data_IF_039685387226
#
_entry.id   IF_039685387226
#
_cell.length_a   1.000
_cell.length_b   1.000
_cell.length_c   1.000
_cell.angle_alpha   90.00
_cell.angle_beta   90.00
_cell.angle_gamma   90.00
#
_symmetry.space_group_name_H-M   'P 1'
#
loop_
_entity.id
_entity.type
_entity.pdbx_description
1 polymer ?
#
# COMPACT_ATOMS: atom_id res chain seq x y z
N UNK A 1 13.05 0.09 55.31
CA UNK A 1 13.15 0.60 53.86
C UNK A 1 13.93 0.22 53.04
N UNK A 2 13.32 -0.83 52.10
CA UNK A 2 13.75 -1.14 50.92
C UNK A 2 12.58 -1.15 50.16
N UNK A 3 10.96 -1.09 49.90
CA UNK A 3 9.97 -1.33 49.87
C UNK A 3 9.49 0.29 48.94
N UNK A 4 9.62 1.49 50.04
CA UNK A 4 9.33 2.08 49.61
C UNK A 4 10.07 3.21 48.32
N UNK A 5 11.63 2.47 48.13
CA UNK A 5 12.33 3.04 46.83
C UNK A 5 11.68 2.36 45.57
N UNK A 6 11.14 1.38 45.55
CA UNK A 6 10.78 0.15 44.70
C UNK A 6 9.15 1.17 44.14
N UNK A 7 8.40 1.04 44.88
CA UNK A 7 6.88 1.92 44.61
C UNK A 7 7.08 3.14 43.95
N UNK A 8 8.17 3.72 44.49
CA UNK A 8 8.50 5.02 44.07
C UNK A 8 9.13 5.37 42.81
N UNK A 9 9.33 4.59 42.25
CA UNK A 9 10.52 4.18 41.12
C UNK A 9 9.57 3.55 40.02
N UNK A 10 8.35 3.16 40.55
CA UNK A 10 7.71 2.28 39.38
C UNK A 10 6.83 3.60 38.80
N UNK A 11 6.14 4.17 39.85
CA UNK A 11 5.28 5.35 39.38
C UNK A 11 5.77 6.55 38.73
N UNK A 12 7.58 6.58 39.09
CA UNK A 12 7.90 7.67 38.40
C UNK A 12 7.89 6.89 37.01
N UNK A 13 8.59 5.94 37.05
CA UNK A 13 8.61 4.94 35.28
C UNK A 13 7.52 5.09 34.26
N UNK A 14 6.40 4.87 35.23
CA UNK A 14 4.96 5.16 35.10
C UNK A 14 4.06 6.71 34.08
N UNK A 15 4.70 8.04 35.41
CA UNK A 15 4.60 9.02 35.08
C UNK A 15 5.29 9.42 34.00
N UNK A 16 6.69 9.27 33.91
CA UNK A 16 7.62 9.49 33.23
C UNK A 16 7.13 8.92 31.29
N UNK A 17 6.86 7.44 31.24
CA UNK A 17 6.17 6.98 30.33
C UNK A 17 5.17 7.10 29.45
N UNK A 18 3.93 7.73 30.54
CA UNK A 18 2.67 8.99 30.31
C UNK A 18 3.23 9.72 30.02
N UNK A 19 4.12 10.49 30.11
CA UNK A 19 4.54 12.01 30.16
C UNK A 19 5.14 11.89 28.36
N UNK A 20 5.77 10.90 28.12
CA UNK A 20 6.68 10.98 26.91
C UNK A 20 5.58 10.60 25.89
N UNK A 21 4.85 9.73 26.14
CA UNK A 21 3.29 9.11 25.07
C UNK A 21 3.21 10.34 24.71
N UNK A 22 2.63 10.87 26.09
CA UNK A 22 1.79 12.44 25.54
C UNK A 22 2.66 13.31 24.21
N UNK A 23 3.79 13.65 24.95
CA UNK A 23 5.14 14.22 24.06
C UNK A 23 4.91 13.60 22.00
N UNK A 24 5.28 12.40 22.00
CA UNK A 24 5.26 11.64 21.40
C UNK A 24 4.05 11.99 20.01
N UNK A 25 2.82 11.84 20.68
CA UNK A 25 1.67 11.80 20.48
C UNK A 25 1.21 13.36 19.41
N UNK A 26 1.59 14.20 20.11
CA UNK A 26 1.68 15.57 20.02
C UNK A 26 2.32 16.09 19.33
N UNK A 27 3.79 15.49 18.99
CA UNK A 27 4.21 16.10 17.65
C UNK A 27 3.93 15.01 16.45
N UNK A 28 3.50 13.47 16.73
CA UNK A 28 3.09 12.80 15.70
C UNK A 28 1.95 14.06 15.07
N UNK A 29 1.10 14.67 15.81
CA UNK A 29 -0.11 14.99 15.33
C UNK A 29 0.23 16.60 14.69
N UNK A 30 1.62 17.57 15.22
CA UNK A 30 1.73 18.47 14.58
C UNK A 30 2.61 18.16 13.48
N UNK A 31 3.21 17.12 12.87
CA UNK A 31 4.22 16.90 11.57
C UNK A 31 2.93 16.45 10.61
N UNK A 32 1.69 15.74 10.88
CA UNK A 32 0.31 15.31 10.17
C UNK A 32 -0.21 16.74 10.07
N UNK A 33 -0.32 17.40 10.56
CA UNK A 33 -0.49 19.22 10.18
C UNK A 33 0.02 19.41 9.33
N UNK A 34 1.28 19.78 9.49
CA UNK A 34 2.40 20.29 8.48
C UNK A 34 2.26 19.90 7.00
N UNK A 35 1.78 17.88 7.42
CA UNK A 35 1.81 17.42 6.01
C UNK A 35 0.59 18.20 5.45
N UNK A 36 -0.60 18.29 5.84
CA UNK A 36 -1.80 18.08 5.95
C UNK A 36 -1.93 19.52 5.03
N UNK A 37 -0.90 20.48 5.66
CA UNK A 37 -0.86 21.73 5.18
C UNK A 37 -0.11 21.71 3.48
N UNK A 38 1.00 21.63 3.67
CA UNK A 38 1.56 21.07 2.77
C UNK A 38 1.28 20.55 1.23
N UNK A 39 0.41 19.34 1.55
CA UNK A 39 -0.53 18.66 0.27
C UNK A 39 -1.57 19.46 -0.40
N UNK A 40 -1.86 20.73 0.14
CA UNK A 40 -3.07 21.26 -0.17
C UNK A 40 -4.20 21.76 0.45
N UNK A 41 -3.96 21.22 1.88
CA UNK A 41 -4.60 21.79 3.29
C UNK A 41 -6.10 20.97 2.90
N UNK A 42 -6.53 20.64 4.70
CA UNK A 42 -7.71 19.73 4.74
C UNK A 42 -9.37 20.29 3.85
N UNK A 43 -9.47 21.66 3.49
CA UNK A 43 -10.37 22.18 3.01
C UNK A 43 -10.57 21.63 1.57
N UNK A 44 -9.44 22.56 0.53
CA UNK A 44 -9.16 21.62 -0.99
C UNK A 44 -9.06 20.26 -0.38
N UNK A 45 -8.40 19.57 -0.19
CA UNK A 45 -8.71 18.14 -0.32
C UNK A 45 -10.40 17.93 0.22
N UNK A 46 -10.64 17.93 0.91
CA UNK A 46 -12.24 17.78 1.63
C UNK A 46 -13.19 17.64 0.43
N UNK A 47 -12.43 19.22 -0.32
CA UNK A 47 -13.80 19.03 -1.54
C UNK A 47 -13.91 18.22 -2.58
N UNK A 48 -12.56 17.89 -3.20
CA UNK A 48 -12.80 16.38 -3.83
C UNK A 48 -12.96 15.10 -3.17
N UNK A 49 -13.79 15.17 -4.37
CA UNK A 49 -15.05 13.63 -4.05
C UNK A 49 -14.54 12.55 -4.64
N UNK A 50 -14.03 12.52 -6.04
CA UNK A 50 -13.42 11.74 -6.96
C UNK A 50 -11.87 12.08 -7.28
N UNK A 51 -11.13 10.71 -7.42
CA UNK A 51 -10.04 11.58 -8.40
C UNK A 51 -9.61 9.97 -8.96
N UNK A 52 -9.04 10.53 -10.54
CA UNK A 52 -8.41 9.26 -11.11
C UNK A 52 -7.61 9.52 -11.44
N UNK A 53 -6.14 8.68 -11.65
CA UNK A 53 -5.03 8.59 -12.03
C UNK A 53 -4.62 7.30 -12.68
N UNK A 54 -3.88 8.26 -13.67
CA UNK A 54 -2.80 6.86 -14.64
C UNK A 54 -1.75 7.14 -14.77
N UNK A 55 -0.76 5.70 -14.83
CA UNK A 55 0.43 6.11 -14.66
C UNK A 55 1.37 4.65 -15.16
N UNK A 56 2.52 4.78 -15.91
CA UNK A 56 3.61 4.23 -16.56
C UNK A 56 4.79 3.57 -14.83
N UNK A 57 5.01 2.24 -15.55
CA UNK A 57 5.27 1.27 -14.47
C UNK A 57 6.77 0.46 -15.19
N UNK A 58 7.64 0.51 -14.36
CA UNK A 58 9.11 -0.21 -14.69
C UNK A 58 8.83 -1.68 -13.59
N UNK A 59 8.56 -2.72 -14.07
CA UNK A 59 9.15 -3.51 -13.08
C UNK A 59 10.11 -3.84 -13.19
N UNK A 60 10.85 -4.68 -12.30
CA UNK A 60 12.38 -5.71 -12.29
C UNK A 60 12.32 -6.26 -11.08
N UNK A 61 12.23 -7.66 -11.79
CA UNK A 61 12.11 -9.32 -10.48
C UNK A 61 13.65 -9.44 -10.38
N UNK A 62 14.30 -9.72 -9.11
CA UNK A 62 15.74 -10.11 -8.69
C UNK A 62 15.37 -11.42 -7.93
N UNK A 63 16.21 -12.38 -8.38
CA UNK A 63 15.55 -13.85 -7.66
C UNK A 63 16.55 -14.04 -6.61
N UNK A 64 15.91 -14.86 -5.66
CA UNK A 64 16.40 -15.95 -4.61
C UNK A 64 17.79 -16.09 -4.08
N UNK A 65 17.81 -15.99 -2.97
CA UNK A 65 18.85 -16.34 -2.10
C UNK A 65 18.59 -17.55 -1.21
N UNK A 66 18.83 -18.50 -1.08
CA UNK A 66 18.76 -20.00 -0.71
C UNK A 66 19.84 -20.06 0.38
N UNK A 67 19.39 -20.19 1.71
CA UNK A 67 21.01 -20.51 2.18
C UNK A 67 21.98 -21.88 1.92
N UNK A 68 21.50 -22.64 1.31
CA UNK A 68 22.39 -24.15 0.97
C UNK A 68 22.92 -23.89 -0.73
N UNK A 69 22.36 -23.57 -1.24
CA UNK A 69 22.87 -23.14 -3.32
C UNK A 69 22.39 -21.53 -3.62
N UNK A 70 23.27 -20.60 -3.99
CA UNK A 70 22.88 -19.94 -4.68
C UNK A 70 22.84 -20.75 -6.07
N UNK A 71 22.04 -20.67 -6.42
CA UNK A 71 21.31 -21.13 -7.86
C UNK A 71 21.54 -20.02 -9.05
N UNK A 72 22.80 -19.57 -9.40
CA UNK A 72 22.68 -18.43 -10.31
C UNK A 72 22.13 -19.11 -11.56
N UNK A 73 21.28 -18.59 -11.62
CA UNK A 73 20.03 -18.68 -12.82
C UNK A 73 21.04 -17.77 -13.97
N UNK A 74 21.53 -18.59 -15.06
CA UNK A 74 21.79 -18.47 -16.31
C UNK A 74 21.37 -17.11 -16.71
N UNK A 75 20.15 -17.27 -16.53
CA UNK A 75 19.23 -15.98 -16.99
C UNK A 75 19.20 -14.64 -16.30
N UNK A 76 20.44 -14.44 -15.98
CA UNK A 76 20.76 -13.29 -14.83
C UNK A 76 19.91 -12.08 -15.52
N UNK A 77 19.07 -11.93 -16.70
CA UNK A 77 18.31 -10.59 -17.00
C UNK A 77 17.63 -10.57 -17.42
N UNK A 78 16.33 -11.05 -16.67
CA UNK A 78 14.76 -10.93 -16.99
C UNK A 78 15.14 -9.49 -17.01
N UNK A 79 13.98 -8.92 -18.58
CA UNK A 79 14.25 -7.47 -19.13
C UNK A 79 13.60 -6.87 -18.19
N UNK A 80 13.30 -6.01 -18.31
CA UNK A 80 12.51 -4.87 -17.14
C UNK A 80 11.02 -5.02 -17.76
N UNK A 81 10.04 -5.43 -17.43
CA UNK A 81 8.63 -4.97 -17.68
C UNK A 81 8.35 -3.98 -17.56
N UNK A 82 7.84 -3.43 -18.56
CA UNK A 82 7.17 -2.19 -18.56
C UNK A 82 5.46 -2.10 -18.70
N UNK A 83 4.81 -1.39 -17.80
CA UNK A 83 3.24 -1.63 -17.77
C UNK A 83 2.81 -0.31 -17.16
N UNK A 84 1.32 -0.40 -17.04
CA UNK A 84 0.92 0.77 -16.56
C UNK A 84 -0.19 0.55 -15.17
N UNK A 85 -0.47 1.39 -14.65
CA UNK A 85 -1.77 1.15 -13.69
C UNK A 85 -3.20 2.55 -13.87
N UNK A 86 -3.71 2.00 -13.39
CA UNK A 86 -5.10 3.53 -13.54
C UNK A 86 -5.69 2.77 -12.19
N UNK A 87 -6.21 3.59 -11.37
CA UNK A 87 -6.43 4.27 -9.91
C UNK A 87 -7.86 5.05 -10.31
N UNK A 88 -8.63 4.72 -9.40
CA UNK A 88 -10.03 5.34 -9.52
C UNK A 88 -10.30 5.44 -7.99
N UNK A 89 -10.65 6.66 -7.33
CA UNK A 89 -11.41 7.03 -5.83
C UNK A 89 -12.25 7.87 -5.82
N UNK A 90 -13.12 7.49 -4.80
CA UNK A 90 -14.62 7.98 -4.49
C UNK A 90 -14.68 7.64 -3.45
N UNK A 91 -15.03 9.35 -2.78
CA UNK A 91 -15.03 9.23 -1.42
C UNK A 91 -16.59 8.58 -0.34
N UNK A 92 -16.58 8.30 0.52
CA UNK A 92 -15.67 8.01 0.96
C UNK A 92 -15.18 6.13 0.97
N UNK A 93 -14.06 5.53 1.01
CA UNK A 93 -13.54 4.92 1.01
C UNK A 93 -13.84 3.29 0.02
N UNK A 94 -13.81 4.00 -1.29
CA UNK A 94 -14.33 3.53 -2.95
C UNK A 94 -13.03 3.78 -3.23
N UNK A 95 -12.45 2.60 -4.16
CA UNK A 95 -11.44 3.29 -4.99
C UNK A 95 -11.53 1.20 -5.44
N UNK A 96 -10.78 1.40 -7.05
CA UNK A 96 -10.74 0.76 -7.76
C UNK A 96 -9.42 1.01 -8.42
N UNK A 97 -8.31 -0.26 -8.63
CA UNK A 97 -6.85 -0.13 -9.43
C UNK A 97 -7.37 -0.97 -10.17
N UNK A 98 -6.28 -1.30 -11.30
CA UNK A 98 -5.67 -2.00 -12.39
C UNK A 98 -4.61 -1.61 -12.54
N UNK A 99 -3.71 -2.71 -12.39
CA UNK A 99 -2.05 -3.42 -13.04
C UNK A 99 -1.93 -3.74 -13.92
N UNK A 100 -1.02 -3.76 -14.97
CA UNK A 100 -1.36 -4.93 -16.57
C UNK A 100 0.40 -4.23 -16.26
N UNK A 101 1.39 -5.53 -16.93
CA UNK A 101 2.83 -5.50 -17.15
C UNK A 101 3.42 -6.83 -17.01
N UNK A 102 4.15 -7.36 -18.37
CA UNK A 102 4.05 -8.08 -18.57
C UNK A 102 3.40 -9.11 -19.02
N UNK A 103 2.26 -9.17 -20.06
CA UNK A 103 1.12 -9.37 -19.93
C UNK A 103 0.06 -9.91 -19.22
N UNK A 104 0.55 -10.09 -17.93
CA UNK A 104 -0.10 -9.91 -16.28
C UNK A 104 -0.93 -8.71 -16.28
N UNK A 105 -2.38 -9.14 -15.95
CA UNK A 105 -3.26 -7.80 -15.40
C UNK A 105 -3.78 -8.48 -13.63
N UNK A 106 -3.70 -7.56 -12.97
CA UNK A 106 -3.81 -7.37 -11.59
C UNK A 106 -5.61 -6.61 -11.71
N UNK A 107 -6.27 -7.09 -11.00
CA UNK A 107 -7.69 -5.80 -10.31
C UNK A 107 -7.36 -6.01 -8.88
N UNK A 108 -7.90 -4.59 -7.95
CA UNK A 108 -8.05 -4.51 -6.72
C UNK A 108 -9.45 -3.51 -6.82
N UNK A 109 -10.17 -3.59 -5.81
CA UNK A 109 -10.82 -2.79 -5.35
C UNK A 109 -11.62 -2.36 -3.89
N UNK A 110 -12.35 -1.28 -3.60
CA UNK A 110 -13.33 -1.87 -2.44
C UNK A 110 -14.37 -0.36 -2.67
N UNK A 111 -15.73 -0.87 -2.14
CA UNK A 111 -16.60 -0.05 -2.18
C UNK A 111 -17.04 0.25 -0.91
N UNK A 112 -16.35 0.66 0.11
CA UNK A 112 -16.11 1.42 1.39
C UNK A 112 -16.61 0.35 2.41
N UNK A 113 -16.85 -1.16 1.86
CA UNK A 113 -17.31 -1.67 2.61
C UNK A 113 -16.43 -2.92 3.00
N UNK A 114 -16.17 -3.30 1.60
CA UNK A 114 -15.07 -4.95 1.57
C UNK A 114 -14.25 -4.19 0.19
N UNK A 115 -13.28 -5.16 0.65
CA UNK A 115 -12.06 -5.05 -0.04
C UNK A 115 -12.17 -6.49 -1.09
N UNK A 116 -11.73 -6.01 -2.19
CA UNK A 116 -11.47 -7.57 -2.76
C UNK A 116 -9.76 -7.20 -3.90
N UNK A 117 -10.24 -8.38 -4.58
CA UNK A 117 -8.99 -8.38 -5.31
C UNK A 117 -8.85 -9.54 -6.06
N UNK A 118 -8.32 -9.66 -7.73
CA UNK A 118 -9.01 -10.80 -8.54
C UNK A 118 -7.05 -10.57 -8.89
N UNK A 119 -6.51 -11.95 -9.07
CA UNK A 119 -4.97 -12.03 -9.08
C UNK A 119 -5.19 -13.51 -10.16
N UNK A 120 -4.54 -12.96 -12.02
CA UNK A 120 -4.73 -14.29 -12.89
C UNK A 120 -4.39 -16.17 -12.02
N UNK A 121 -4.07 -16.02 -10.78
CA UNK A 121 -3.41 -17.28 -10.07
C UNK A 121 -4.44 -17.52 -9.05
N UNK A 122 -5.16 -16.50 -8.51
CA UNK A 122 -6.07 -17.02 -7.99
C UNK A 122 -7.79 -16.60 -7.66
N UNK A 123 -7.63 -16.01 -8.84
CA UNK A 123 -8.97 -15.59 -9.26
C UNK A 123 -9.48 -14.31 -8.34
N UNK A 124 -10.66 -14.28 -8.16
CA UNK A 124 -11.72 -13.14 -7.43
C UNK A 124 -11.30 -13.44 -6.31
N UNK A 125 -11.14 -12.65 -5.60
CA UNK A 125 -10.75 -12.91 -3.59
C UNK A 125 -11.17 -12.18 -2.41
N UNK A 126 -11.97 -12.21 -1.78
CA UNK A 126 -12.39 -11.06 -1.22
C UNK A 126 -11.42 -11.12 0.25
N UNK A 127 -10.72 -9.68 0.67
CA UNK A 127 -9.87 -9.58 2.00
C UNK A 127 -10.96 -9.48 3.04
N UNK A 128 -10.62 -10.25 4.34
CA UNK A 128 -11.29 -10.20 5.52
C UNK A 128 -10.58 -8.63 6.27
N UNK A 129 -11.26 -8.46 7.36
CA UNK A 129 -11.18 -7.29 8.14
C UNK A 129 -11.69 -5.87 7.89
N UNK A 130 -11.58 -4.70 8.53
CA UNK A 130 -12.08 -3.66 7.79
C UNK A 130 -11.35 -3.01 6.50
N UNK A 131 -11.74 -2.47 5.92
CA UNK A 131 -11.47 -1.53 4.95
C UNK A 131 -9.94 -1.01 5.13
N UNK A 132 -9.09 -1.14 3.82
CA UNK A 132 -7.83 -1.39 3.96
C UNK A 132 -7.40 0.07 3.23
N UNK A 133 -6.88 1.70 3.69
CA UNK A 133 -6.45 2.31 2.62
C UNK A 133 -5.67 1.87 1.12
N UNK A 134 -5.93 2.62 0.14
CA UNK A 134 -5.34 1.73 -0.82
C UNK A 134 -3.70 1.31 -1.13
N UNK A 135 -3.98 0.73 -1.71
CA UNK A 135 -2.36 -0.48 -1.41
C UNK A 135 -1.27 0.69 -1.28
N UNK A 136 -0.22 0.75 -0.60
CA UNK A 136 0.84 1.47 -0.05
C UNK A 136 1.78 1.77 -1.34
N UNK A 137 1.83 1.02 -2.07
CA UNK A 137 2.75 1.80 -3.07
C UNK A 137 2.01 2.51 -4.17
N UNK A 138 0.50 3.22 -3.77
CA UNK A 138 0.39 4.36 -3.93
C UNK A 138 0.22 5.62 -3.28
N UNK A 139 1.02 5.33 -2.07
CA UNK A 139 0.72 5.84 -0.85
C UNK A 139 1.61 7.39 -2.02
N UNK A 140 0.74 8.64 -1.63
CA UNK A 140 1.49 9.97 -2.54
C UNK A 140 0.62 10.33 -3.83
N UNK A 141 -0.08 9.57 -3.54
CA UNK A 141 -1.52 10.43 -4.72
C UNK A 141 -2.83 10.77 -4.16
N UNK A 142 -2.79 9.90 -3.08
CA UNK A 142 -3.84 10.59 -2.47
C UNK A 142 -3.35 11.10 -0.85
N UNK A 143 -3.39 12.19 -0.63
CA UNK A 143 -2.44 12.87 0.45
C UNK A 143 -3.97 12.90 1.81
N UNK A 144 -5.14 12.74 1.26
CA UNK A 144 -5.87 12.66 2.42
C UNK A 144 -5.86 11.38 3.08
N UNK A 145 -6.04 10.08 2.27
CA UNK A 145 -6.07 9.08 2.44
C UNK A 145 -4.49 8.42 3.45
N UNK A 146 -3.57 9.11 3.27
CA UNK A 146 -2.24 9.36 3.92
C UNK A 146 -1.75 9.78 5.36
N UNK A 147 -2.52 11.12 5.22
CA UNK A 147 -3.35 11.71 6.41
C UNK A 147 -3.97 10.85 7.61
N UNK A 148 -4.70 10.65 7.09
CA UNK A 148 -5.64 9.67 7.87
C UNK A 148 -4.96 8.50 7.91
N UNK A 149 -4.46 7.75 7.48
CA UNK A 149 -3.39 6.51 7.78
C UNK A 149 -2.50 6.67 9.22
N UNK A 150 -1.67 7.85 9.30
CA UNK A 150 -1.18 8.38 10.21
C UNK A 150 -1.71 9.02 11.29
N UNK A 151 -3.02 9.02 11.26
CA UNK A 151 -3.95 9.61 12.68
C UNK A 151 -3.53 8.94 14.26
N UNK A 152 -3.45 7.83 13.93
CA UNK A 152 -2.46 7.59 15.24
C UNK A 152 -1.20 7.02 15.54
N UNK A 153 -0.88 7.59 14.67
CA UNK A 153 1.19 7.10 14.78
C UNK A 153 1.25 8.00 15.89
N UNK A 154 2.98 7.26 16.26
CA UNK A 154 3.61 8.29 16.81
C UNK A 154 4.80 8.92 16.92
N UNK A 155 5.14 9.91 17.22
CA UNK A 155 6.67 10.39 16.69
C UNK A 155 8.09 9.47 17.41
N UNK A 156 8.61 8.89 16.72
CA UNK A 156 10.09 8.12 16.61
C UNK A 156 11.29 8.85 16.98
N UNK A 157 11.27 10.26 16.49
CA UNK A 157 12.52 10.85 16.10
C UNK A 157 12.71 11.34 14.40
N UNK A 158 13.85 11.17 14.60
CA UNK A 158 14.34 12.13 12.94
C UNK A 158 15.33 11.29 12.26
N UNK A 159 15.42 11.68 10.93
CA UNK A 159 16.69 10.44 10.41
C UNK A 159 16.73 11.43 8.96
N UNK A 160 17.64 11.47 8.41
CA UNK A 160 18.29 11.83 7.00
C UNK A 160 18.13 10.54 5.98
N UNK A 161 17.14 10.74 4.97
CA UNK A 161 16.51 10.01 4.00
C UNK A 161 17.18 10.67 2.69
N UNK A 162 17.86 10.08 2.11
CA UNK A 162 18.92 10.77 0.94
C UNK A 162 19.08 12.22 0.89
N UNK A 163 19.79 12.21 1.82
CA UNK A 163 20.12 13.84 1.88
C UNK A 163 18.97 15.05 2.29
N UNK A 164 17.65 14.24 3.10
CA UNK A 164 16.16 15.18 3.51
C UNK A 164 16.60 14.72 5.03
N UNK A 165 16.22 15.42 5.77
CA UNK A 165 15.73 15.56 7.26
C UNK A 165 14.54 15.12 7.26
N UNK A 166 14.05 14.05 7.40
CA UNK A 166 12.89 13.84 8.01
C UNK A 166 12.57 13.63 9.57
N UNK A 167 11.09 13.82 9.68
CA UNK A 167 10.38 12.94 10.99
C UNK A 167 10.02 11.91 11.20
N UNK A 168 9.83 10.94 11.84
CA UNK A 168 9.56 9.54 11.54
C UNK A 168 8.21 9.27 12.20
N UNK A 169 7.05 9.02 11.68
CA UNK A 169 5.85 8.50 11.88
C UNK A 169 5.80 6.81 12.31
N UNK A 170 5.62 6.38 13.55
CA UNK A 170 5.46 4.84 13.41
C UNK A 170 3.97 4.89 13.63
N UNK A 171 3.40 3.67 12.99
CA UNK A 171 2.27 2.48 13.34
C UNK A 171 2.36 1.46 13.24
N UNK A 172 1.90 0.95 14.07
CA UNK A 172 1.55 -0.39 14.40
C UNK A 172 0.36 -0.50 14.85
N UNK A 173 -0.50 -1.76 13.74
CA UNK A 173 -1.93 -2.36 13.53
C UNK A 173 -1.74 -2.86 15.51
N UNK A 174 -3.04 -3.01 15.88
CA UNK A 174 -3.74 -3.51 17.20
C UNK A 174 -3.92 -5.05 16.94
N UNK A 175 -3.94 -5.78 18.17
CA UNK A 175 -4.47 -7.29 17.63
C UNK A 175 -5.52 -7.19 17.42
N UNK A 176 -6.51 -6.08 17.83
CA UNK A 176 -7.91 -6.88 17.44
C UNK A 176 -8.13 -7.22 15.78
N UNK A 177 -7.21 -5.67 14.96
CA UNK A 177 -7.45 -5.38 13.70
C UNK A 177 -6.27 -6.37 12.85
N UNK A 178 -4.99 -7.02 13.46
CA UNK A 178 -4.59 -8.39 12.88
C UNK A 178 -5.03 -9.35 13.12
N UNK A 179 -6.03 -9.59 14.14
CA UNK A 179 -6.91 -10.90 14.27
C UNK A 179 -8.02 -11.27 13.30
N UNK A 180 -8.65 -9.37 12.84
CA UNK A 180 -9.87 -10.01 11.94
C UNK A 180 -9.26 -9.68 10.59
N UNK A 181 -8.07 -9.35 10.12
CA UNK A 181 -7.92 -9.55 9.18
C UNK A 181 -6.78 -11.22 8.48
N UNK A 182 -6.33 -11.99 9.55
CA UNK A 182 -6.11 -13.66 9.64
C UNK A 182 -7.34 -14.06 8.91
N UNK A 183 -7.50 -15.32 7.79
CA UNK A 183 -7.66 -15.99 7.64
C UNK A 183 -6.81 -17.66 7.57
N UNK A 184 -7.91 -18.61 7.60
CA UNK A 184 -7.74 -19.90 7.48
C UNK A 184 -6.32 -20.19 8.51
N UNK A 185 -5.44 -20.91 8.29
CA UNK A 185 -3.98 -21.68 8.56
C UNK A 185 -3.34 -20.15 8.74
N UNK A 186 -3.68 -18.51 7.36
CA UNK A 186 -2.84 -17.49 7.89
C UNK A 186 -2.72 -16.79 8.86
N UNK A 187 -1.86 -16.51 9.85
CA UNK A 187 -2.28 -15.46 11.23
C UNK A 187 -1.30 -14.27 11.07
N UNK A 188 -1.93 -13.40 10.91
CA UNK A 188 -0.64 -11.37 10.88
C UNK A 188 -0.63 -11.00 12.10
N UNK A 189 0.84 -11.54 12.44
CA UNK A 189 1.55 -11.33 13.82
C UNK A 189 1.69 -9.85 14.09
N UNK A 190 2.21 -9.29 12.74
CA UNK A 190 3.02 -8.24 12.88
C UNK A 190 2.38 -7.53 11.64
N UNK A 191 1.94 -6.21 11.84
CA UNK A 191 1.91 -5.16 11.08
C UNK A 191 2.05 -3.96 11.23
N UNK A 192 3.51 -3.08 10.62
CA UNK A 192 3.83 -2.11 10.91
C UNK A 192 4.45 -1.02 9.72
N UNK A 193 4.14 0.15 9.86
CA UNK A 193 4.24 1.02 9.07
C UNK A 193 5.23 2.46 9.77
N UNK A 194 5.97 2.69 9.31
CA UNK A 194 7.20 4.22 9.56
C UNK A 194 6.98 5.37 7.71
N UNK A 195 6.56 6.10 8.10
CA UNK A 195 6.43 7.32 7.54
C UNK A 195 7.03 7.80 7.86
N UNK A 196 8.04 8.26 6.78
CA UNK A 196 8.96 10.00 6.46
C UNK A 196 8.77 10.93 6.16
N UNK A 197 8.69 11.64 7.18
CA UNK A 197 7.85 13.21 6.45
C UNK A 197 9.23 14.71 6.61
N UNK A 198 8.80 15.02 4.93
CA UNK A 198 10.04 16.02 5.07
C UNK A 198 10.14 16.81 6.11
N UNK A 199 11.24 17.66 6.95
CA UNK A 199 11.26 18.83 7.50
C UNK A 199 11.48 19.82 7.20
N UNK A 200 11.61 20.12 5.56
CA UNK A 200 11.79 21.05 4.76
C UNK A 200 10.82 21.20 4.16
N UNK A 201 9.53 20.45 3.46
CA UNK A 201 8.63 20.44 2.75
C UNK A 201 7.70 20.02 3.08
N UNK A 202 7.62 19.25 4.54
CA UNK A 202 6.48 18.68 5.25
C UNK A 202 5.77 17.21 3.92
N UNK A 203 6.01 17.49 3.19
CA UNK A 203 5.64 16.13 2.51
C UNK A 203 6.05 14.65 2.84
N UNK A 204 5.56 13.51 2.63
CA UNK A 204 6.12 12.30 2.87
C UNK A 204 6.69 12.34 1.44
N UNK A 205 8.29 11.65 1.79
CA UNK A 205 9.09 11.16 0.62
C UNK A 205 9.74 9.50 0.57
N UNK A 206 9.75 8.85 1.90
CA UNK A 206 9.53 7.54 2.06
C UNK A 206 8.66 7.22 3.12
N UNK A 207 8.20 5.69 2.67
CA UNK A 207 7.11 4.71 3.54
C UNK A 207 8.09 3.24 3.49
N UNK A 208 8.19 3.05 4.53
CA UNK A 208 8.09 1.96 5.20
C UNK A 208 7.33 1.04 5.56
N UNK A 209 7.13 -0.58 5.11
CA UNK A 209 5.87 -1.12 5.78
C UNK A 209 6.45 -2.59 5.48
N UNK A 210 5.87 -2.87 7.02
CA UNK A 210 6.78 -4.18 6.87
C UNK A 210 4.99 -5.52 8.03
N UNK A 211 5.07 -6.66 7.06
CA UNK A 211 4.22 -7.35 7.64
C UNK A 211 4.40 -8.73 8.18
N UNK A 212 4.20 -9.46 8.58
CA UNK A 212 4.88 -10.74 9.04
C UNK A 212 3.74 -11.77 9.31
N UNK A 213 3.47 -12.46 7.99
CA UNK A 213 2.11 -13.70 8.49
C UNK A 213 3.01 -14.90 8.96
N UNK A 214 2.11 -15.83 9.75
CA UNK A 214 2.70 -16.97 10.25
C UNK A 214 1.42 -18.11 9.50
N UNK A 215 2.48 -18.71 8.65
CA UNK A 215 1.44 -19.52 8.12
C UNK A 215 1.17 -21.28 8.25
N UNK A 216 0.42 -21.76 9.56
CA UNK A 216 0.81 -22.66 9.96
C UNK A 216 -0.77 -24.15 9.41
N UNK A 217 -0.58 -25.31 8.82
CA UNK A 217 -1.53 -25.90 8.32
C UNK A 217 -1.60 -27.03 9.67
N UNK A 218 -2.56 -27.38 9.68
CA UNK A 218 -3.30 -28.60 10.64
C UNK A 218 -2.06 -29.54 11.07
N UNK A 219 -1.19 -30.07 12.31
CA UNK A 219 -0.53 -30.35 12.21
C UNK A 219 1.30 -30.72 11.40
N UNK A 220 1.69 -29.81 11.13
CA UNK A 220 2.63 -29.56 10.48
C UNK A 220 3.53 -28.05 11.31
N UNK A 221 4.76 -27.57 10.79
CA UNK A 221 5.78 -26.72 11.35
C UNK A 221 5.13 -25.29 10.77
N UNK A 222 5.27 -24.16 11.59
CA UNK A 222 4.36 -22.85 11.11
C UNK A 222 6.04 -22.67 10.59
N UNK A 223 5.50 -22.08 9.28
CA UNK A 223 6.17 -21.04 8.57
C UNK A 223 6.19 -19.96 8.45
N UNK A 224 7.13 -18.74 8.36
CA UNK A 224 6.77 -17.35 8.52
C UNK A 224 7.11 -16.69 7.14
N UNK A 225 6.56 -15.78 7.01
CA UNK A 225 6.59 -14.84 5.64
C UNK A 225 7.11 -13.08 6.04
N UNK A 226 7.84 -12.56 5.99
CA UNK A 226 7.69 -11.56 6.19
C UNK A 226 7.95 -10.73 4.86
N UNK A 227 6.96 -9.98 4.34
CA UNK A 227 6.93 -9.08 3.49
C UNK A 227 7.20 -7.13 4.11
N UNK A 228 8.54 -7.03 3.19
CA UNK A 228 8.44 -5.47 3.17
C UNK A 228 8.30 -4.81 2.13
N UNK A 229 8.12 -3.32 2.51
CA UNK A 229 7.89 -2.37 0.94
C UNK A 229 8.53 -1.02 1.44
N UNK A 230 9.18 -0.82 0.72
CA UNK A 230 9.58 0.40 0.61
C UNK A 230 9.29 1.16 -0.34
N UNK A 231 8.95 2.42 -0.03
CA UNK A 231 8.36 3.39 -1.08
C UNK A 231 9.02 4.47 -1.00
N UNK A 232 9.34 4.91 -2.32
CA UNK A 232 10.49 6.42 -2.24
C UNK A 232 9.47 7.40 -2.92
N UNK A 233 8.96 8.16 -2.44
CA UNK A 233 8.19 9.09 -3.69
C UNK A 233 9.04 10.29 -4.06
N UNK A 234 8.93 11.00 -5.31
CA UNK A 234 9.27 12.19 -6.01
C UNK A 234 8.51 12.69 -6.43
N UNK A 235 8.86 13.82 -7.28
CA UNK A 235 8.15 15.20 -8.04
C UNK A 235 6.54 15.15 -7.95
N UNK A 236 6.57 15.96 -6.78
CA UNK A 236 5.58 16.93 -6.24
C UNK A 236 5.22 17.52 -6.66
N UNK A 237 3.57 17.62 -7.37
CA UNK A 237 3.33 19.00 -8.37
C UNK A 237 1.78 19.05 -7.91
N UNK A 238 1.29 20.37 -8.16
CA UNK A 238 0.25 20.57 -7.78
C UNK A 238 -0.78 20.36 -8.36
N UNK A 239 -2.11 19.73 -8.51
CA UNK A 239 -2.97 19.57 -9.14
C UNK A 239 -4.18 20.05 -8.41
N UNK A 240 -5.24 20.63 -8.97
CA UNK A 240 -6.18 21.49 -8.60
C UNK A 240 -6.08 22.14 -7.25
N UNK A 241 -4.56 22.39 -6.80
CA UNK A 241 -4.30 22.95 -5.02
C UNK A 241 -3.91 22.07 -4.57
N UNK A 242 -3.99 20.23 -5.20
CA UNK A 242 -3.50 19.53 -4.06
C UNK A 242 -1.84 18.90 -4.58
N UNK A 243 -0.76 19.11 -3.53
CA UNK A 243 0.78 17.83 -4.15
C UNK A 243 0.45 16.58 -4.00
N UNK A 244 0.55 16.21 -5.49
CA UNK A 244 0.51 15.16 -5.86
C UNK A 244 1.84 14.12 -6.48
N UNK A 245 2.24 13.23 -5.83
CA UNK A 245 3.93 12.45 -6.52
C UNK A 245 3.42 11.96 -7.67
N UNK A 246 4.43 13.09 -8.85
CA UNK A 246 4.41 12.27 -10.07
C UNK A 246 4.91 11.04 -10.22
N UNK A 247 6.22 11.13 -9.76
CA UNK A 247 7.45 9.68 -9.61
C UNK A 247 7.52 8.96 -8.65
N UNK A 248 7.73 7.85 -8.11
CA UNK A 248 8.50 7.20 -7.13
C UNK A 248 8.99 5.84 -7.96
N UNK A 249 9.26 5.28 -6.76
CA UNK A 249 9.75 4.03 -6.52
C UNK A 249 9.32 3.00 -5.30
N UNK A 250 8.88 1.58 -5.54
CA UNK A 250 8.91 0.68 -4.65
C UNK A 250 9.62 -0.37 -4.50
N UNK A 251 10.54 -0.72 -3.37
CA UNK A 251 10.72 -2.02 -3.33
C UNK A 251 9.65 -2.84 -2.47
N UNK A 252 10.07 -4.28 -2.90
CA UNK A 252 9.34 -5.21 -2.06
C UNK A 252 10.00 -6.62 -1.81
N UNK A 253 10.69 -6.78 -0.96
CA UNK A 253 11.27 -7.95 -0.12
C UNK A 253 10.28 -9.09 0.23
N UNK A 254 10.72 -10.25 0.20
CA UNK A 254 10.02 -11.38 0.87
C UNK A 254 10.78 -12.21 1.51
N UNK A 255 10.22 -12.26 2.87
CA UNK A 255 11.24 -13.43 3.73
C UNK A 255 11.14 -14.18 3.79
N UNK A 256 11.12 -15.84 3.59
CA UNK A 256 10.61 -16.89 3.96
C UNK A 256 11.69 -17.50 5.05
N UNK A 257 11.15 -17.71 6.32
CA UNK A 257 11.92 -18.61 7.28
C UNK A 257 10.30 -19.38 8.21
N UNK A 258 11.65 -20.74 8.93
CA UNK A 258 10.82 -21.57 9.76
C UNK A 258 11.08 -23.22 9.76
N UNK A 259 11.24 -23.35 7.90
CA UNK A 259 11.54 -24.85 7.89
C UNK A 259 13.07 -24.64 7.64
N UNK A 260 13.81 -25.59 7.70
CA UNK A 260 15.31 -25.52 7.76
C UNK A 260 15.95 -24.95 6.28
N UNK A 261 15.44 -24.14 5.50
CA UNK A 261 16.25 -23.61 4.38
C UNK A 261 15.44 -21.86 4.64
N UNK A 262 16.37 -20.73 5.12
CA UNK A 262 15.81 -19.46 4.65
C UNK A 262 15.91 -19.07 3.17
N UNK A 263 14.84 -18.65 2.88
CA UNK A 263 14.56 -18.13 0.76
C UNK A 263 14.57 -16.83 1.04
N UNK A 264 14.54 -15.50 -0.07
CA UNK A 264 14.69 -14.62 0.23
C UNK A 264 14.00 -14.15 -1.13
N UNK A 265 13.15 -13.35 -1.49
CA UNK A 265 13.17 -12.84 -3.10
C UNK A 265 12.77 -11.34 -2.27
N UNK A 266 13.48 -10.63 -4.06
CA UNK A 266 12.97 -9.18 -3.94
C UNK A 266 12.56 -8.71 -5.13
N UNK A 267 11.64 -7.87 -5.32
CA UNK A 267 11.38 -7.32 -6.54
C UNK A 267 11.25 -5.71 -6.62
N UNK A 268 11.99 -5.09 -7.14
CA UNK A 268 11.37 -3.66 -7.61
C UNK A 268 10.95 -3.19 -8.30
N UNK A 269 10.25 -2.16 -8.15
CA UNK A 269 9.35 -0.98 -9.13
C UNK A 269 9.31 0.11 -9.06
N UNK A 270 9.80 1.16 -10.15
CA UNK A 270 10.07 2.19 -10.51
C UNK A 270 8.96 2.84 -11.34
N UNK A 271 8.33 3.50 -11.06
CA UNK A 271 7.09 4.67 -11.59
C UNK A 271 8.10 5.31 -12.62
N UNK A 272 7.39 5.33 -14.04
CA UNK A 272 8.23 5.97 -15.25
C UNK A 272 7.35 6.58 -15.67
N UNK A 273 7.28 8.19 -15.56
CA UNK A 273 7.01 8.83 -16.96
C UNK A 273 5.85 9.53 -15.92
N UNK A 274 5.42 10.64 -16.97
CA UNK A 274 4.18 11.18 -16.52
C UNK A 274 3.02 10.90 -16.26
N UNK A 275 2.25 11.56 -15.14
CA UNK A 275 0.97 11.03 -14.76
C UNK A 275 0.26 11.73 -15.93
N UNK A 276 -1.13 10.94 -16.52
CA UNK A 276 -2.17 12.06 -17.21
C UNK A 276 -3.25 11.57 -16.12
N UNK A 277 -3.93 13.18 -15.44
CA UNK A 277 -5.05 13.15 -14.57
C UNK A 277 -6.23 14.16 -15.71
N UNK A 278 -7.19 13.25 -15.97
CA UNK A 278 -8.50 14.21 -16.27
C UNK A 278 -9.32 13.98 -16.14
N UNK A 279 -10.12 15.17 -15.63
CA UNK A 279 -11.48 15.79 -14.51
C UNK A 279 -12.51 14.88 -15.54
N UNK A 280 -13.53 13.97 -15.30
CA UNK A 280 -14.65 13.86 -16.12
C UNK A 280 -15.81 13.95 -15.34
N UNK A 281 -16.56 14.77 -15.26
CA UNK A 281 -17.95 15.12 -14.99
C UNK A 281 -18.82 14.13 -15.88
N UNK A 282 -19.45 13.49 -15.17
CA UNK A 282 -20.89 12.77 -15.44
C UNK A 282 -22.48 13.74 -15.34
N UNK A 283 -22.82 13.82 -16.39
CA UNK A 283 -23.88 14.81 -16.29
C UNK A 283 -25.38 14.01 -15.42
N UNK A 284 -25.51 14.79 -14.94
CA UNK A 284 -26.64 14.87 -13.91
C UNK A 284 -28.32 14.39 -14.36
N UNK A 285 -28.65 13.46 -14.61
CA UNK A 285 -29.60 13.29 -14.77
C UNK A 285 -31.23 13.81 -14.07
N UNK A 286 -31.96 14.46 -14.67
CA UNK A 286 -32.83 15.65 -14.00
C UNK A 286 -34.16 14.47 -13.83
N UNK A 287 -34.93 14.30 -12.98
CA UNK A 287 -36.20 13.84 -12.98
C UNK A 287 -37.24 14.38 -13.29
N UNK A 288 -38.04 13.17 -14.25
CA UNK A 288 -39.30 13.93 -14.97
C UNK A 288 -40.31 12.64 -15.62
N UNK A 289 -41.52 11.95 -14.83
CA UNK A 289 -41.95 11.26 -15.67
C UNK A 289 -42.80 10.91 -17.28
N UNK A 290 -42.66 9.46 -17.41
CA UNK A 290 -44.46 8.86 -18.37
C UNK A 290 -43.46 8.39 -19.78
N UNK A 291 -43.55 7.18 -19.73
CA UNK A 291 -44.37 5.94 -20.69
C UNK A 291 -43.32 5.79 -22.37
N UNK A 292 -42.95 4.73 -22.09
CA UNK A 292 -42.87 3.81 -23.34
C UNK A 292 -42.31 4.43 -24.66
N UNK A 293 -41.42 4.38 -25.07
CA UNK A 293 -40.63 3.86 -26.55
C UNK A 293 -39.36 3.39 -26.82
N UNK A 294 -39.30 2.33 -27.56
CA UNK A 294 -38.26 0.99 -27.73
C UNK A 294 -37.14 2.42 -28.31
N UNK A 295 -35.71 1.36 -27.38
CA UNK A 295 -34.38 1.17 -28.38
C UNK A 295 -33.20 -0.03 -27.28
N UNK A 296 -33.22 -0.49 -28.09
CA UNK A 296 -32.24 -1.68 -26.71
C UNK A 296 -30.50 -1.21 -27.08
N UNK A 297 -29.98 -0.25 -26.11
CA UNK A 297 -28.69 -0.47 -26.31
C UNK A 297 -28.26 -1.52 -25.06
N UNK A 298 -27.95 -2.57 -25.74
CA UNK A 298 -26.94 -3.67 -25.51
C UNK A 298 -25.38 -3.52 -25.66
N UNK A 299 -25.02 -3.33 -24.92
CA UNK A 299 -23.28 -2.56 -24.90
C UNK A 299 -22.76 -4.22 -24.84
N UNK A 300 -22.55 -4.85 -26.09
CA UNK A 300 -21.96 -5.89 -26.61
C UNK A 300 -20.24 -5.71 -25.34
N UNK A 301 -20.12 -6.12 -25.08
CA UNK A 301 -18.21 -6.73 -24.65
C UNK A 301 -17.83 -8.22 -25.26
N UNK A 302 -17.78 -8.07 -26.89
CA UNK A 302 -16.76 -9.09 -27.02
C UNK A 302 -16.22 -10.04 -26.82
N UNK A 303 -16.67 -11.68 -26.60
CA UNK A 303 -16.00 -12.60 -26.63
C UNK A 303 -15.23 -12.62 -27.96
N UNK A 304 -14.11 -12.37 -28.21
CA UNK A 304 -13.30 -13.02 -29.25
C UNK A 304 -12.49 -14.30 -28.71
N UNK A 305 -12.71 -14.96 -28.80
CA UNK A 305 -12.19 -16.43 -28.62
C UNK A 305 -11.23 -16.46 -30.38
N UNK A 306 -10.44 -16.88 -29.85
CA UNK A 306 -9.13 -17.43 -31.36
C UNK A 306 -8.53 -18.54 -30.78
N UNK A 307 -8.73 -19.58 -31.34
CA UNK A 307 -8.21 -20.79 -30.83
C UNK A 307 -6.52 -21.27 -31.43
N UNK A 308 -5.88 -21.97 -30.92
CA UNK A 308 -4.74 -22.35 -31.07
C UNK A 308 -3.52 -21.51 -32.28
N UNK A 309 -2.74 -22.05 -31.87
CA UNK A 309 -0.93 -23.09 -31.79
C UNK A 309 -0.04 -22.79 -31.00
N UNK A 310 0.39 -24.11 -30.15
CA UNK A 310 1.75 -24.28 -29.09
C UNK A 310 2.96 -22.78 -29.58
N UNK A 311 3.20 -23.20 -28.28
CA UNK A 311 4.77 -23.03 -27.66
C UNK A 311 4.49 -22.65 -26.10
N UNK A 312 4.88 -23.99 -25.31
CA UNK A 312 5.49 -24.15 -23.70
C UNK A 312 6.29 -22.53 -23.62
N UNK A 313 5.33 -21.92 -22.73
CA UNK A 313 6.56 -21.73 -21.25
C UNK A 313 5.38 -20.68 -20.64
N UNK A 314 4.82 -21.55 -19.61
CA UNK A 314 3.98 -20.69 -18.64
C UNK A 314 4.68 -20.25 -17.58
N UNK A 315 5.49 -18.94 -17.78
CA UNK A 315 5.61 -18.49 -16.65
C UNK A 315 4.73 -18.00 -15.49
N UNK A 316 4.43 -18.60 -14.52
CA UNK A 316 3.82 -18.33 -13.13
C UNK A 316 4.50 -17.25 -12.88
N UNK A 317 3.80 -16.06 -12.93
CA UNK A 317 3.60 -14.85 -11.98
C UNK A 317 3.28 -14.87 -10.86
N UNK A 318 3.82 -15.22 -9.58
CA UNK A 318 3.40 -15.25 -8.08
C UNK A 318 3.67 -14.06 -7.69
N UNK A 319 2.41 -13.34 -7.60
CA UNK A 319 2.65 -12.05 -6.31
C UNK A 319 2.08 -12.61 -5.04
N UNK A 320 2.83 -13.13 -4.36
CA UNK A 320 2.72 -13.74 -3.08
C UNK A 320 2.00 -12.68 -2.10
N UNK A 321 0.81 -12.53 -1.60
CA UNK A 321 0.16 -11.72 -0.36
C UNK A 321 0.61 -12.22 1.18
#
# INVERSE_FOLDING_TARGET
>A
MHGEFFCSMTERLVSLTGSLCLVESSSAQYILQQYTAASGGQKVQSAIKNAYAMGKLKMVASEFETATKVVKNRNAARAAETGGFVLWQMNPDMWYVELAVGGSKVHAGCNGKLVWRHTPWLGAHTAKGPVRPLRRALQGLDPRSTASMFADAICIGEKNINGEECFILKLAADHQTLKARSEGPAEIIRHVLFGFFSQKTGLLVHMEDSHLTRIQSNGGDAVYWETTINSYLDDYRPVEGIMIAHSGRSVVTLFRFGEMAMSHTKQEWKKCGQLKSEASELPQEEKGKSAMAVAPNRSKVAALENTHDSGIDNVVWKVEI
#
